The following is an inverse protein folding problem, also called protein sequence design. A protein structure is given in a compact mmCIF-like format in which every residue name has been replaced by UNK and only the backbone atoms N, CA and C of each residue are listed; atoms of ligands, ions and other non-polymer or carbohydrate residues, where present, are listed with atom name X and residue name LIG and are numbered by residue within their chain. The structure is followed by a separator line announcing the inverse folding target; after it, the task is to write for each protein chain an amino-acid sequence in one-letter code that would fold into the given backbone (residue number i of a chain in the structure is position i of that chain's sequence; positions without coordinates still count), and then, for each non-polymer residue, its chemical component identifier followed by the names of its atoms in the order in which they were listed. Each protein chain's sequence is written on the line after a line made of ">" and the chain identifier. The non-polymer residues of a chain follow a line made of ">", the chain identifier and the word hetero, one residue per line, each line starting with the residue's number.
data_IF_962213430843
#
_entry.id   IF_962213430843
#
_cell.length_a   1.000
_cell.length_b   1.000
_cell.length_c   1.000
_cell.angle_alpha   90.00
_cell.angle_beta   90.00
_cell.angle_gamma   90.00
#
_symmetry.space_group_name_H-M   'P 1'
#
loop_
_entity.id
_entity.type
_entity.pdbx_description
1 polymer ?
#
# COMPACT_ATOMS: atom_id res chain seq x y z
N UNK A 1 -5.86 -5.85 -7.79
CA UNK A 1 -5.65 -4.66 -6.98
C UNK A 1 -3.99 -5.48 -6.54
N UNK A 2 -3.29 -4.49 -6.40
CA UNK A 2 -1.61 -4.39 -5.63
C UNK A 2 -1.89 -3.95 -4.45
N UNK A 3 -1.64 -3.93 -3.28
CA UNK A 3 -0.84 -3.11 -2.66
C UNK A 3 0.65 -3.74 -2.14
N UNK A 4 1.36 -2.48 -0.97
CA UNK A 4 2.49 -2.34 -0.55
C UNK A 4 2.89 -1.25 0.47
N UNK A 5 3.88 -1.58 0.64
CA UNK A 5 3.88 -0.31 2.26
C UNK A 5 5.74 -0.34 1.51
N UNK A 6 5.68 1.38 1.64
CA UNK A 6 7.07 1.89 1.48
C UNK A 6 7.40 2.68 2.69
N UNK A 7 8.81 2.88 2.87
CA UNK A 7 9.73 3.95 4.04
C UNK A 7 9.99 4.98 3.88
N UNK A 8 9.63 6.20 3.93
CA UNK A 8 10.13 7.54 3.71
C UNK A 8 10.65 8.25 5.34
N UNK A 9 11.84 8.56 4.95
CA UNK A 9 12.77 9.27 6.13
C UNK A 9 12.46 10.50 6.38
N UNK A 10 12.34 11.03 7.12
CA UNK A 10 11.80 12.58 7.31
C UNK A 10 12.66 12.74 8.84
N UNK A 11 13.13 14.08 8.76
CA UNK A 11 13.48 14.70 10.46
C UNK A 11 13.14 14.23 11.55
N UNK A 12 11.76 14.12 11.44
CA UNK A 12 11.25 13.44 12.90
C UNK A 12 11.04 11.69 13.00
N UNK A 13 11.77 11.21 11.77
CA UNK A 13 11.63 9.68 12.13
C UNK A 13 11.06 9.10 10.51
N UNK A 14 10.56 7.91 10.93
CA UNK A 14 9.94 7.08 9.36
C UNK A 14 8.76 7.72 9.16
N UNK A 15 8.37 7.78 7.96
CA UNK A 15 6.89 7.69 7.76
C UNK A 15 6.82 6.57 6.92
N UNK A 16 5.91 6.08 6.71
CA UNK A 16 4.95 5.30 6.09
C UNK A 16 4.24 4.96 4.92
N UNK A 17 4.19 5.20 4.40
CA UNK A 17 3.43 5.02 2.59
C UNK A 17 2.40 3.56 2.38
N UNK A 18 1.21 3.23 2.64
CA UNK A 18 0.80 2.54 1.81
C UNK A 18 0.04 2.60 0.41
N UNK A 19 0.24 1.95 -0.20
CA UNK A 19 -0.92 1.96 -2.02
C UNK A 19 -1.19 1.25 -2.22
N UNK A 20 -2.98 1.29 -3.10
CA UNK A 20 -3.61 0.41 -3.57
C UNK A 20 -3.79 0.69 -5.13
N UNK A 21 -3.03 -0.37 -5.42
CA UNK A 21 -2.54 -0.13 -7.17
C UNK A 21 -4.14 -0.70 -8.13
N UNK A 22 -4.53 -0.10 -8.78
CA UNK A 22 -4.91 -0.86 -10.34
C UNK A 22 -4.13 -1.63 -11.11
N UNK A 23 -4.11 -2.80 -11.27
CA UNK A 23 -3.17 -3.13 -12.38
C UNK A 23 -3.40 -3.10 -13.58
N UNK A 24 -4.52 -3.01 -13.68
CA UNK A 24 -5.48 -2.37 -15.35
C UNK A 24 -5.41 -1.66 -15.69
N UNK A 25 -5.71 -0.50 -14.88
CA UNK A 25 -5.25 1.28 -15.12
C UNK A 25 -4.18 1.67 -15.11
N UNK A 26 -3.02 0.73 -14.27
CA UNK A 26 -1.71 1.04 -13.93
C UNK A 26 -1.92 2.39 -13.02
N UNK A 27 -2.64 2.53 -12.13
CA UNK A 27 -2.97 3.81 -11.09
C UNK A 27 -2.92 3.65 -9.74
N UNK A 28 -2.76 4.17 -9.06
CA UNK A 28 -2.70 4.20 -7.69
C UNK A 28 -4.60 4.69 -7.34
N UNK A 29 -4.69 3.48 -7.11
CA UNK A 29 -6.46 4.19 -6.78
C UNK A 29 -6.55 4.91 -5.39
N UNK A 30 -5.87 4.50 -4.32
CA UNK A 30 -5.65 5.40 -2.80
C UNK A 30 -4.49 4.85 -2.30
N UNK A 31 -4.19 5.53 -1.36
CA UNK A 31 -2.93 5.61 -0.79
C UNK A 31 -3.09 5.91 0.76
N UNK A 32 -2.68 5.83 1.70
CA UNK A 32 -2.52 6.23 3.51
C UNK A 32 -1.17 6.60 3.54
N UNK A 33 -0.68 7.67 4.61
CA UNK A 33 0.42 7.99 5.07
C UNK A 33 0.45 7.56 6.76
N UNK A 34 1.44 7.17 7.53
CA UNK A 34 1.32 6.91 8.72
C UNK A 34 2.52 7.34 9.61
N UNK A 35 2.75 7.54 10.62
CA UNK A 35 4.05 7.43 11.63
C UNK A 35 4.06 6.29 11.99
N UNK A 36 3.48 4.98 11.62
CA UNK A 36 3.48 3.95 12.03
C UNK A 36 3.38 2.75 10.84
N UNK A 37 3.59 1.17 11.47
CA UNK A 37 3.29 0.45 10.28
C UNK A 37 2.31 -0.87 10.82
N UNK A 38 1.55 -0.06 11.60
CA UNK A 38 0.25 -0.82 12.29
C UNK A 38 -0.62 -1.53 10.81
N UNK A 39 -1.55 -2.01 10.90
CA UNK A 39 -2.22 -3.52 10.18
C UNK A 39 -3.39 -1.98 9.44
N UNK A 40 -3.65 -0.80 10.31
CA UNK A 40 -5.18 -0.11 10.09
C UNK A 40 -4.44 0.84 8.94
N UNK A 41 -2.93 1.12 8.97
CA UNK A 41 -2.44 1.95 7.48
C UNK A 41 -2.77 1.04 6.21
N UNK A 42 -3.06 0.11 6.46
CA UNK A 42 -3.22 -0.73 5.32
C UNK A 42 -5.00 -1.32 4.48
N UNK A 43 -5.31 -1.22 5.89
CA UNK A 43 -7.02 -1.47 5.80
C UNK A 43 -7.72 -0.05 5.48
N UNK A 44 -6.80 1.34 6.24
CA UNK A 44 -7.34 2.69 5.77
C UNK A 44 -7.09 2.53 4.36
N UNK A 45 -6.13 2.67 3.47
CA UNK A 45 -5.49 3.07 2.40
C UNK A 45 -6.75 2.09 1.58
N UNK A 46 -7.37 0.20 1.68
CA UNK A 46 -7.91 -0.42 0.81
C UNK A 46 -9.19 0.41 1.39
N UNK A 47 -9.61 0.84 2.37
CA UNK A 47 -10.98 1.26 2.71
C UNK A 47 -11.37 2.67 2.10
N UNK A 48 -10.66 3.71 2.11
CA UNK A 48 -10.42 4.64 0.92
C UNK A 48 -10.41 4.02 -0.19
N UNK A 49 -9.74 3.43 -0.74
CA UNK A 49 -9.83 2.87 -2.32
C UNK A 49 -11.52 2.05 -2.60
N UNK A 50 -11.84 1.75 -1.43
CA UNK A 50 -13.41 1.10 -1.76
C UNK A 50 -14.57 2.81 -1.80
N UNK A 51 -14.38 3.32 -0.58
CA UNK A 51 -15.03 4.52 -0.61
C UNK A 51 -15.18 5.17 -1.83
N UNK A 52 -13.95 5.56 -2.56
CA UNK A 52 -14.07 6.22 -4.01
C UNK A 52 -14.03 5.42 -4.92
N UNK A 53 -14.73 4.19 -5.09
CA UNK A 53 -14.95 3.64 -5.45
C UNK A 53 -14.34 2.58 -6.83
N UNK A 54 -12.78 2.70 -6.73
CA UNK A 54 -11.89 1.94 -7.08
C UNK A 54 -11.28 0.65 -6.70
N UNK A 55 -12.08 0.41 -5.57
CA UNK A 55 -11.77 -1.28 -5.57
C UNK A 55 -13.54 -1.76 -4.81
N UNK A 56 -14.15 -2.96 -5.85
CA UNK A 56 -15.00 -3.59 -5.24
C UNK A 56 -15.38 -4.86 -4.80
N UNK A 57 -16.46 -5.26 -4.34
CA UNK A 57 -16.47 -6.16 -3.96
C UNK A 57 -16.17 -7.66 -5.01
N UNK A 58 -15.35 -8.89 -4.56
CA UNK A 58 -15.15 -9.94 -5.19
C UNK A 58 -13.85 -9.86 -5.93
N UNK A 59 -12.93 -8.43 -6.29
CA UNK A 59 -11.61 -8.25 -6.47
C UNK A 59 -10.77 -8.64 -6.04
N UNK A 60 -9.65 -9.05 -6.49
CA UNK A 60 -8.40 -9.65 -5.53
C UNK A 60 -7.33 -8.51 -5.26
N UNK A 61 -7.90 -8.46 -3.70
CA UNK A 61 -6.15 -7.98 -3.10
C UNK A 61 -5.21 -8.36 -2.80
N UNK A 62 -4.11 -8.25 -3.92
CA UNK A 62 -2.88 -8.72 -3.78
C UNK A 62 -1.72 -8.10 -2.84
N UNK A 63 -0.67 -9.11 -2.14
CA UNK A 63 0.07 -7.91 -1.42
C UNK A 63 1.40 -9.07 -1.07
N UNK A 64 2.27 -8.19 -0.49
CA UNK A 64 3.51 -9.39 -0.35
C UNK A 64 3.49 -9.85 1.46
N UNK A 65 3.86 -10.57 2.00
CA UNK A 65 3.95 -11.52 2.84
C UNK A 65 4.16 -10.11 4.63
N UNK A 66 4.36 -9.24 4.05
CA UNK A 66 4.11 -8.17 5.19
C UNK A 66 3.19 -8.45 6.11
N UNK A 67 3.50 -8.43 7.38
CA UNK A 67 2.77 -8.89 9.05
C UNK A 67 1.35 -8.18 8.72
N UNK A 68 1.37 -6.67 8.29
CA UNK A 68 -0.19 -6.07 8.17
C UNK A 68 -0.69 -7.10 7.63
N UNK A 69 -0.34 -7.57 6.19
CA UNK A 69 -1.18 -8.60 5.33
C UNK A 69 -1.71 -9.10 5.13
N UNK A 70 -1.24 -10.37 6.60
CA UNK A 70 -1.28 -11.49 7.08
C UNK A 70 -2.00 -11.74 8.67
N UNK A 71 -2.13 -10.19 8.88
CA UNK A 71 -2.89 -9.70 10.29
C UNK A 71 -4.67 -10.43 10.38
N UNK A 72 -4.74 -10.56 11.75
CA UNK A 72 -6.28 -10.92 11.03
C UNK A 72 -7.46 -9.68 11.42
N UNK A 73 -6.67 -9.22 11.88
CA UNK A 73 -7.79 -7.53 10.92
C UNK A 73 -7.35 -7.06 9.79
N UNK A 74 -6.95 -7.46 9.60
CA UNK A 74 -6.89 -7.23 7.44
C UNK A 74 -7.53 -8.28 6.92
N UNK A 75 -7.33 -9.61 7.60
CA UNK A 75 -7.77 -10.37 6.30
C UNK A 75 -9.42 -10.80 7.11
N UNK A 76 -9.81 -10.33 8.68
CA UNK A 76 -11.32 -9.71 8.62
C UNK A 76 -11.93 -8.96 8.10
N UNK A 77 -11.30 -7.89 7.67
CA UNK A 77 -11.72 -6.58 6.94
C UNK A 77 -12.06 -6.69 5.16
N UNK A 78 -10.53 -7.47 4.80
CA UNK A 78 -10.84 -8.47 3.33
C UNK A 78 -12.41 -9.34 3.43
N UNK A 79 -12.52 -10.25 4.45
CA UNK A 79 -13.39 -11.16 4.25
C UNK A 79 -15.12 -10.52 4.00
N UNK A 80 -14.94 -9.02 5.42
CA UNK A 80 -16.12 -8.56 5.38
C UNK A 80 -16.65 -7.74 4.18
N UNK A 81 -15.39 -7.01 3.36
CA UNK A 81 -16.12 -6.43 2.19
C UNK A 81 -15.79 -7.37 0.90
N UNK A 82 -15.62 -8.45 1.25
CA UNK A 82 -15.59 -9.44 -0.05
C UNK A 82 -14.50 -9.08 -0.74
N UNK A 83 -13.51 -8.80 -0.55
CA UNK A 83 -12.26 -8.94 -0.98
C UNK A 83 -11.51 -10.48 -1.11
N UNK A 84 -10.72 -10.52 -2.14
CA UNK A 84 -10.16 -12.44 -2.07
C UNK A 84 -8.51 -11.88 -1.53
N UNK A 85 -8.15 -12.16 -0.89
CA UNK A 85 -6.77 -12.11 -0.78
C UNK A 85 -6.22 -13.06 -1.23
N UNK A 86 -4.96 -12.67 -1.94
CA UNK A 86 -3.79 -13.38 -2.53
C UNK A 86 -2.23 -12.42 -2.48
N UNK A 87 -1.73 -13.75 -1.49
CA UNK A 87 -0.26 -13.27 -1.06
C UNK A 87 0.75 -13.83 -2.17
N UNK A 88 2.27 -13.24 -2.55
CA UNK A 88 3.41 -13.61 -3.92
C UNK A 88 3.97 -14.96 -3.18
N UNK A 89 3.86 -15.33 -4.36
CA UNK A 89 4.85 -17.04 -3.77
C UNK A 89 6.14 -16.50 -3.35
N UNK A 90 6.88 -17.13 -2.42
CA UNK A 90 8.62 -17.38 -1.55
C UNK A 90 9.08 -17.12 -3.04
N UNK A 91 9.83 -16.31 -3.74
CA UNK A 91 11.18 -16.43 -4.43
C UNK A 91 10.34 -16.11 -6.26
N UNK A 92 8.68 -15.28 -6.26
CA UNK A 92 8.51 -14.58 -7.25
C UNK A 92 8.28 -13.09 -7.45
N UNK A 93 9.21 -12.40 -7.99
CA UNK A 93 9.18 -11.08 -8.07
C UNK A 93 8.02 -10.30 -9.05
N UNK A 94 7.24 -11.35 -9.66
CA UNK A 94 6.36 -10.45 -10.81
C UNK A 94 5.16 -9.55 -10.22
N UNK A 95 4.81 -10.65 -8.99
CA UNK A 95 3.83 -9.94 -8.25
C UNK A 95 3.22 -8.81 -7.83
N UNK A 96 4.60 -8.74 -7.20
CA UNK A 96 4.81 -7.22 -6.19
C UNK A 96 5.61 -6.32 -7.38
N UNK A 97 5.99 -6.58 -8.55
CA UNK A 97 6.95 -5.85 -9.38
C UNK A 97 6.33 -4.42 -9.59
N UNK A 98 5.30 -3.91 -9.95
CA UNK A 98 4.50 -3.37 -10.23
C UNK A 98 4.15 -2.15 -8.96
N UNK A 99 4.40 -2.22 -7.93
CA UNK A 99 4.50 -1.69 -6.52
C UNK A 99 5.50 -1.02 -6.36
N UNK A 100 6.74 -2.09 -6.46
CA UNK A 100 7.92 -1.70 -6.74
C UNK A 100 8.05 -0.88 -7.46
N UNK A 101 8.32 -1.04 -8.77
CA UNK A 101 8.13 -0.11 -9.71
C UNK A 101 7.71 1.62 -9.57
N UNK A 102 6.60 1.33 -8.96
CA UNK A 102 5.81 2.83 -8.38
C UNK A 102 6.72 3.74 -7.24
N UNK A 103 6.98 2.45 -6.44
CA UNK A 103 7.47 3.41 -5.52
C UNK A 103 9.18 3.69 -5.70
N UNK A 104 9.93 3.13 -6.59
CA UNK A 104 11.32 3.61 -7.33
C UNK A 104 11.06 4.80 -8.06
N UNK A 105 9.88 4.76 -8.83
CA UNK A 105 9.69 6.35 -9.04
C UNK A 105 9.21 7.25 -8.41
N UNK A 106 8.17 7.09 -7.66
CA UNK A 106 8.07 8.30 -6.31
C UNK A 106 9.35 8.49 -5.72
N UNK A 107 9.97 7.54 -5.28
CA UNK A 107 11.49 7.82 -5.00
C UNK A 107 12.24 8.65 -5.90
N UNK A 108 12.87 8.15 -6.45
CA UNK A 108 14.18 9.06 -7.62
C UNK A 108 13.33 10.32 -8.10
N UNK A 109 11.96 10.61 -8.00
CA UNK A 109 11.70 11.42 -9.31
C UNK A 109 11.26 13.02 -7.73
N UNK A 110 10.55 12.60 -7.12
CA UNK A 110 10.16 13.56 -5.88
C UNK A 110 10.69 13.29 -4.15
N UNK A 111 10.77 11.87 -3.93
CA UNK A 111 11.49 12.21 -2.38
C UNK A 111 12.91 11.93 -2.27
N UNK A 112 13.93 11.74 -3.40
CA UNK A 112 15.39 12.20 -3.29
C UNK A 112 15.58 13.48 -3.62
N UNK A 113 14.96 14.67 -4.10
CA UNK A 113 14.88 15.70 -5.13
C UNK A 113 14.63 16.62 -4.02
N UNK A 114 14.43 16.46 -2.30
CA UNK A 114 14.00 17.34 -1.97
C UNK A 114 14.51 16.84 -0.23
N UNK A 115 14.35 17.67 0.78
CA UNK A 115 15.00 17.47 2.39
C UNK A 115 13.48 17.65 3.16
N UNK A 116 13.30 16.34 3.53
CA UNK A 116 11.69 16.36 4.25
C UNK A 116 11.87 16.75 5.91
N UNK A 117 11.96 18.02 6.34
CA UNK A 117 12.07 18.27 7.68
C UNK A 117 10.89 17.96 9.16
N UNK A 118 9.84 17.39 8.31
CA UNK A 118 8.80 17.01 8.99
C UNK A 118 7.90 15.85 7.92
N UNK A 119 7.19 14.73 9.19
CA UNK A 119 6.62 13.95 8.55
C UNK A 119 5.02 15.10 7.84
N UNK A 120 4.28 15.88 7.81
CA UNK A 120 3.51 16.83 7.29
C UNK A 120 4.04 17.57 5.90
N UNK A 121 5.11 17.79 6.37
CA UNK A 121 5.95 18.29 4.89
C UNK A 121 6.34 17.24 3.82
N UNK A 122 6.48 16.16 4.26
CA UNK A 122 6.76 15.17 3.34
C UNK A 122 5.49 14.27 2.68
#
# INVERSE_FOLDING_TARGET
>A
MVGDITYLRTGEGWLHLATVIDLAARMVIDWQIAGHMRTSLVSDALEMARIHGGALPGEIFHSGHGAQYSAGAFTGYCQAHGFRQSMDRTGVCWDNAAAESFFAGLKNEVYHQQVFPTRARA
#
